data_IF_449677585033
#
_entry.id   IF_449677585033
#
_cell.length_a   1.000
_cell.length_b   1.000
_cell.length_c   1.000
_cell.angle_alpha   90.00
_cell.angle_beta   90.00
_cell.angle_gamma   90.00
#
_symmetry.space_group_name_H-M   'P 1'
#
loop_
_entity.id
_entity.type
_entity.pdbx_description
1 polymer ?
#
# COMPACT_ATOMS: atom_id res chain seq x y z
N UNK A 1 -15.05 0.82 0.26
CA UNK A 1 -14.51 0.89 0.77
C UNK A 1 -12.92 1.05 -0.23
N UNK A 2 -12.04 2.23 0.40
CA UNK A 2 -11.69 2.72 -0.48
C UNK A 2 -9.65 2.17 0.01
N UNK A 3 -9.57 1.24 -1.74
CA UNK A 3 -8.29 0.76 -1.11
C UNK A 3 -7.14 1.83 -1.29
N UNK A 4 -5.68 1.19 -1.10
CA UNK A 4 -4.78 2.08 0.00
C UNK A 4 -3.84 2.95 -1.54
N UNK A 5 -4.06 1.82 -2.91
CA UNK A 5 -3.94 2.39 -3.90
C UNK A 5 -4.64 3.79 -4.67
N UNK A 6 -5.41 4.18 -3.78
CA UNK A 6 -6.42 5.19 -3.99
C UNK A 6 -5.49 6.70 -2.94
N UNK A 7 -5.30 7.75 -3.90
CA UNK A 7 -4.80 8.79 -3.72
C UNK A 7 -5.22 9.20 -2.29
N UNK A 8 -4.66 10.12 -1.30
CA UNK A 8 -5.20 10.94 -0.03
C UNK A 8 -6.15 12.17 -0.81
N UNK A 9 -5.96 12.78 -1.77
CA UNK A 9 -7.28 14.00 -2.14
C UNK A 9 -8.29 12.71 -2.28
N UNK A 10 -8.57 11.74 -3.40
CA UNK A 10 -9.93 10.96 -3.55
C UNK A 10 -10.30 10.56 -2.38
N UNK A 11 -9.86 9.82 -1.65
CA UNK A 11 -9.84 9.37 -0.14
C UNK A 11 -10.61 10.55 0.83
N UNK A 12 -9.88 11.14 1.06
CA UNK A 12 -10.79 12.82 1.34
C UNK A 12 -12.43 13.34 0.72
N UNK A 13 -12.31 13.20 -0.07
CA UNK A 13 -14.10 13.62 -1.32
C UNK A 13 -14.80 11.95 -0.97
N UNK A 14 -14.51 10.79 -1.36
CA UNK A 14 -14.98 10.33 -1.23
C UNK A 14 -15.50 9.84 0.38
N UNK A 15 -14.77 10.47 1.55
CA UNK A 15 -14.97 10.51 2.85
C UNK A 15 -15.80 11.67 3.29
N UNK A 16 -16.27 12.87 2.08
CA UNK A 16 -16.05 13.88 2.82
C UNK A 16 -15.84 14.60 4.06
N UNK A 17 -14.59 14.34 4.21
CA UNK A 17 -13.77 15.34 4.58
C UNK A 17 -13.02 16.73 4.19
N UNK A 18 -12.15 17.00 4.62
CA UNK A 18 -11.05 18.08 4.39
C UNK A 18 -9.87 17.28 4.13
N UNK A 19 -9.12 17.19 2.99
CA UNK A 19 -7.81 17.02 2.56
C UNK A 19 -6.63 16.73 3.77
N UNK A 20 -6.91 18.19 3.73
CA UNK A 20 -5.29 19.00 4.32
C UNK A 20 -5.65 18.01 6.01
N UNK A 21 -6.86 18.21 6.72
CA UNK A 21 -6.81 17.59 7.96
C UNK A 21 -7.05 15.83 8.06
N UNK A 22 -7.06 15.65 6.78
CA UNK A 22 -6.91 14.10 6.51
C UNK A 22 -5.23 14.23 6.55
N UNK A 23 -4.71 14.66 6.08
CA UNK A 23 -3.62 14.18 5.72
C UNK A 23 -2.08 14.60 7.26
N UNK A 24 -2.87 15.95 7.89
CA UNK A 24 -2.48 15.97 9.30
C UNK A 24 -2.62 14.67 10.14
N UNK A 25 -3.71 14.19 10.55
CA UNK A 25 -4.16 13.11 10.47
C UNK A 25 -3.40 11.68 10.33
N UNK A 26 -3.25 11.68 9.25
CA UNK A 26 -2.14 10.52 8.59
C UNK A 26 -0.70 10.50 8.98
N UNK A 27 -0.01 11.64 9.11
CA UNK A 27 1.58 11.99 9.58
C UNK A 27 1.48 11.51 11.45
N UNK A 28 0.40 12.18 11.93
CA UNK A 28 0.55 11.78 12.65
C UNK A 28 0.28 10.12 13.65
N UNK A 29 1.49 9.23 14.09
CA UNK A 29 1.52 7.75 13.58
C UNK A 29 0.80 7.21 15.23
N UNK A 30 0.45 8.58 15.86
CA UNK A 30 -0.50 7.88 17.25
C UNK A 30 -2.31 7.85 17.24
N UNK A 31 -1.96 8.59 16.02
CA UNK A 31 -3.41 8.52 15.58
C UNK A 31 -4.60 7.49 15.25
N UNK A 32 -5.68 6.93 15.72
CA UNK A 32 -6.06 5.92 14.83
C UNK A 32 -6.39 5.74 13.57
N UNK A 33 -6.51 7.38 12.76
CA UNK A 33 -6.23 7.34 11.31
C UNK A 33 -5.03 7.24 10.71
N UNK A 34 -3.71 7.58 10.89
CA UNK A 34 -2.73 7.10 11.02
C UNK A 34 -2.35 5.20 10.85
N UNK A 35 -3.12 4.82 12.02
CA UNK A 35 -2.34 3.35 11.87
C UNK A 35 -3.51 2.58 11.04
N UNK A 36 -4.50 2.93 10.90
CA UNK A 36 -5.70 2.16 9.99
C UNK A 36 -5.25 2.57 8.13
N UNK A 37 -4.99 3.66 8.07
CA UNK A 37 -4.56 4.33 6.71
C UNK A 37 -3.07 3.59 6.58
N UNK A 38 -1.54 2.91 7.17
CA UNK A 38 -0.67 2.48 7.27
C UNK A 38 -0.95 1.11 7.51
N UNK A 39 -1.83 0.61 8.10
CA UNK A 39 -2.24 -0.91 8.03
C UNK A 39 -2.74 -1.24 6.45
N UNK A 40 -3.88 -0.98 5.71
CA UNK A 40 -4.72 -0.84 4.73
C UNK A 40 -3.56 -0.91 3.87
N UNK A 41 -2.59 0.36 3.99
CA UNK A 41 -1.31 0.39 2.54
C UNK A 41 -0.31 -0.94 2.58
N UNK A 42 -0.16 -1.19 3.83
CA UNK A 42 0.31 -2.82 3.86
C UNK A 42 -0.04 -3.68 3.61
N UNK A 43 -1.40 -3.73 3.93
CA UNK A 43 -2.04 -5.34 3.72
C UNK A 43 -2.44 -5.57 2.20
N UNK A 44 -2.51 -3.92 1.27
CA UNK A 44 -2.70 -3.89 -0.12
C UNK A 44 -1.24 -4.00 -1.13
N UNK A 45 -0.53 -3.63 -0.48
CA UNK A 45 0.90 -3.30 -1.09
C UNK A 45 1.31 -5.38 -0.84
N UNK A 46 0.61 -6.22 0.46
CA UNK A 46 1.05 -7.48 0.53
C UNK A 46 0.33 -8.50 -0.30
N UNK A 47 -0.74 -7.74 -0.52
CA UNK A 47 -1.66 -8.27 -1.30
C UNK A 47 -1.39 -8.48 -3.17
N UNK A 48 -0.97 -7.29 -3.61
CA UNK A 48 0.54 -7.04 -4.63
C UNK A 48 1.21 -7.92 -4.85
N UNK A 49 2.11 -8.32 -4.06
CA UNK A 49 3.17 -9.21 -3.50
C UNK A 49 3.16 -10.02 -3.57
N UNK A 50 1.87 -11.08 -3.25
CA UNK A 50 1.38 -12.33 -2.96
C UNK A 50 0.97 -12.67 -4.72
N UNK A 51 0.06 -11.78 -5.63
CA UNK A 51 -0.57 -11.80 -6.95
C UNK A 51 0.58 -11.51 -7.96
N UNK A 52 1.70 -10.82 -7.76
CA UNK A 52 3.45 -11.12 -8.71
C UNK A 52 3.62 -12.31 -8.64
N UNK A 53 3.89 -13.21 -7.11
CA UNK A 53 4.37 -14.30 -7.18
C UNK A 53 3.66 -15.84 -7.73
N UNK A 54 2.26 -15.50 -7.65
CA UNK A 54 1.00 -16.09 -8.41
C UNK A 54 1.57 -16.01 -9.65
N UNK A 55 1.80 -14.91 -10.52
CA UNK A 55 1.61 -14.58 -12.09
C UNK A 55 3.46 -14.78 -12.11
N UNK A 56 4.27 -14.73 -11.70
CA UNK A 56 5.67 -15.40 -11.52
C UNK A 56 5.75 -17.11 -12.17
N UNK A 57 4.75 -17.88 -11.10
CA UNK A 57 4.28 -18.92 -10.77
C UNK A 57 4.13 -19.48 -12.49
N UNK A 58 2.92 -18.46 -12.79
CA UNK A 58 2.28 -18.47 -14.05
C UNK A 58 3.14 -18.41 -15.46
N UNK A 59 4.53 -17.98 -15.02
CA UNK A 59 5.30 -17.88 -16.01
C UNK A 59 5.22 -15.91 -16.74
N UNK A 60 4.48 -15.35 -16.42
CA UNK A 60 4.54 -14.00 -15.98
C UNK A 60 6.16 -13.28 -15.91
N UNK A 61 7.01 -12.91 -17.15
CA UNK A 61 8.47 -11.91 -17.03
C UNK A 61 8.14 -10.94 -16.35
N UNK A 62 7.01 -10.58 -16.63
CA UNK A 62 6.97 -9.21 -15.35
C UNK A 62 6.75 -8.80 -14.21
N UNK A 63 6.04 -10.31 -13.80
CA UNK A 63 6.08 -10.55 -12.34
C UNK A 63 7.30 -11.33 -11.80
N UNK A 64 7.91 -12.03 -12.64
CA UNK A 64 9.50 -12.45 -12.40
C UNK A 64 10.28 -11.53 -12.03
N UNK A 65 10.57 -10.02 -12.75
CA UNK A 65 11.16 -8.95 -12.42
C UNK A 65 10.96 -8.42 -10.90
N UNK A 66 9.35 -7.96 -10.99
CA UNK A 66 8.85 -7.58 -9.79
C UNK A 66 9.10 -8.04 -8.49
N UNK A 67 9.20 -9.59 -8.46
CA UNK A 67 9.61 -10.79 -7.68
C UNK A 67 11.03 -10.54 -6.85
N UNK A 68 11.99 -10.87 -7.76
CA UNK A 68 13.13 -10.07 -7.89
C UNK A 68 13.77 -8.56 -7.35
N UNK A 69 12.76 -7.89 -7.75
CA UNK A 69 13.18 -6.24 -6.98
C UNK A 69 12.54 -6.46 -5.44
N UNK A 70 11.52 -7.55 -5.38
CA UNK A 70 11.08 -7.37 -3.65
C UNK A 70 11.91 -8.27 -2.67
N UNK A 71 12.84 -9.49 -3.57
CA UNK A 71 13.37 -10.33 -2.57
C UNK A 71 14.53 -9.20 -2.74
N UNK A 72 15.13 -8.47 -3.13
CA UNK A 72 16.52 -7.43 -3.28
C UNK A 72 16.21 -6.27 -2.00
N UNK A 73 14.94 -5.81 -2.01
CA UNK A 73 14.69 -5.01 -0.88
C UNK A 73 14.35 -5.68 0.46
N UNK A 74 13.99 -7.16 0.02
CA UNK A 74 13.63 -7.74 2.05
C UNK A 74 15.10 -8.21 2.63
N UNK A 75 16.61 -8.41 1.53
CA UNK A 75 17.83 -8.63 2.13
C UNK A 75 18.21 -7.62 2.51
N UNK A 76 18.13 -6.11 1.75
CA UNK A 76 18.82 -5.17 2.51
C UNK A 76 18.28 -4.36 3.82
N UNK A 77 16.83 -4.99 4.44
CA UNK A 77 15.72 -5.04 5.11
C UNK A 77 16.29 -5.31 6.67
N UNK A 78 17.30 -6.34 6.15
CA UNK A 78 17.58 -7.12 7.38
C UNK A 78 19.15 -6.28 7.92
#
# INVERSE_FOLDING_TARGET
MVRALTPIADIAVLMGVDEAILRDNIEDLNTPVSKAFRRIRAETALEIRERNIEYMEAGSPSATEKVSEYLKQAFLDL
#
